data_IF_082305484398
#
_entry.id   IF_082305484398
#
_cell.length_a   1.000
_cell.length_b   1.000
_cell.length_c   1.000
_cell.angle_alpha   90.00
_cell.angle_beta   90.00
_cell.angle_gamma   90.00
#
_symmetry.space_group_name_H-M   'P 1'
#
loop_
_entity.id
_entity.type
_entity.pdbx_description
1 polymer ?
#
# COMPACT_ATOMS: atom_id res chain seq x y z
N UNK A 1 -7.21 25.16 -25.24
CA UNK A 1 -6.90 24.61 -23.43
C UNK A 1 -6.68 23.83 -23.37
N UNK A 2 -5.14 23.08 -23.56
CA UNK A 2 -4.46 21.79 -23.24
C UNK A 2 -3.35 21.87 -22.55
N UNK A 3 -2.38 22.84 -22.31
CA UNK A 3 -1.21 23.02 -22.19
C UNK A 3 -0.54 22.04 -21.18
N UNK A 4 -1.77 21.52 -20.12
CA UNK A 4 -1.12 20.81 -18.84
C UNK A 4 -0.82 19.53 -19.20
N UNK A 5 -1.73 18.97 -19.86
CA UNK A 5 -1.48 17.60 -20.30
C UNK A 5 -0.80 17.32 -21.67
N UNK A 6 -0.40 17.78 -22.78
CA UNK A 6 1.09 18.11 -23.70
C UNK A 6 2.21 18.27 -22.90
N UNK A 7 2.51 19.32 -21.81
CA UNK A 7 3.41 19.18 -21.13
C UNK A 7 3.58 17.56 -20.38
N UNK A 8 2.77 16.99 -19.86
CA UNK A 8 2.85 15.41 -18.86
C UNK A 8 3.38 14.47 -19.77
N UNK A 9 3.22 14.31 -21.62
CA UNK A 9 3.44 13.43 -22.44
C UNK A 9 4.91 13.63 -22.28
N UNK A 10 5.72 14.61 -22.30
CA UNK A 10 6.91 15.05 -23.09
C UNK A 10 7.79 15.06 -21.09
N UNK A 11 6.89 15.35 -19.82
CA UNK A 11 7.91 15.18 -19.10
C UNK A 11 8.89 13.51 -18.68
N UNK A 12 9.85 13.82 -18.22
CA UNK A 12 11.09 13.15 -18.25
C UNK A 12 10.64 12.36 -17.15
N UNK A 13 10.97 10.82 -17.05
CA UNK A 13 10.46 9.79 -16.12
C UNK A 13 10.69 10.25 -14.85
N UNK A 14 12.00 10.90 -14.44
CA UNK A 14 12.10 11.36 -13.05
C UNK A 14 11.12 12.80 -12.81
N UNK A 15 10.56 13.27 -13.77
CA UNK A 15 9.64 14.24 -13.56
C UNK A 15 8.37 14.04 -12.96
N UNK A 16 7.83 12.50 -13.37
CA UNK A 16 6.57 12.23 -13.07
C UNK A 16 6.26 12.50 -10.94
N UNK A 17 7.59 11.92 -10.58
CA UNK A 17 7.17 12.27 -9.13
C UNK A 17 7.80 13.60 -8.52
N UNK A 18 7.98 14.56 -8.78
CA UNK A 18 7.52 15.96 -9.00
C UNK A 18 5.78 16.40 -9.07
N UNK A 19 5.69 16.37 -10.39
CA UNK A 19 4.29 16.39 -10.99
C UNK A 19 3.32 15.90 -10.11
N UNK A 20 3.39 14.45 -10.04
CA UNK A 20 1.98 13.44 -9.18
C UNK A 20 2.47 13.81 -7.45
N UNK A 21 3.43 14.39 -6.94
CA UNK A 21 3.18 14.89 -5.88
C UNK A 21 2.14 16.33 -5.80
N UNK A 22 2.42 17.26 -6.67
CA UNK A 22 1.68 18.41 -7.12
C UNK A 22 0.55 17.90 -7.34
N UNK A 23 -0.09 17.22 -8.04
CA UNK A 23 -1.34 16.75 -8.01
C UNK A 23 -1.84 16.22 -6.78
N UNK A 24 -1.31 15.55 -6.24
CA UNK A 24 -1.61 15.20 -4.78
C UNK A 24 -2.13 16.52 -3.43
N UNK A 25 -1.08 17.10 -3.55
CA UNK A 25 -1.42 18.27 -3.01
C UNK A 25 -2.43 18.86 -3.66
N UNK A 26 -2.94 19.35 -4.53
CA UNK A 26 -4.31 19.74 -5.32
C UNK A 26 -5.33 19.04 -4.49
N UNK A 27 -5.37 17.56 -5.10
CA UNK A 27 -6.15 17.11 -4.09
C UNK A 27 -6.52 16.64 -3.09
N UNK A 28 -5.53 16.92 -2.26
CA UNK A 28 -5.93 17.60 -0.48
C UNK A 28 -6.82 18.53 -0.17
N UNK A 29 -6.77 19.62 -1.77
CA UNK A 29 -7.48 20.69 -1.14
C UNK A 29 -8.58 20.39 -1.60
N UNK A 30 -8.98 19.69 -2.41
CA UNK A 30 -10.01 19.08 -3.25
C UNK A 30 -10.60 17.88 -3.18
N UNK A 31 -11.81 17.90 -2.62
CA UNK A 31 -12.22 16.52 -2.25
C UNK A 31 -13.15 15.71 -3.87
N UNK A 32 -13.49 16.50 -4.69
CA UNK A 32 -13.93 16.44 -5.93
C UNK A 32 -12.62 16.13 -7.56
N UNK A 33 -11.23 16.12 -6.66
CA UNK A 33 -10.47 15.75 -7.47
C UNK A 33 -10.44 15.32 -8.84
N UNK A 34 -10.76 14.02 -8.20
CA UNK A 34 -10.21 12.24 -9.19
C UNK A 34 -11.48 12.66 -10.53
N UNK A 35 -12.38 13.42 -10.07
CA UNK A 35 -14.07 13.88 -11.21
C UNK A 35 -13.06 15.25 -12.05
N UNK A 36 -11.91 15.76 -11.56
CA UNK A 36 -11.26 16.94 -12.56
C UNK A 36 -10.57 15.94 -14.11
N UNK A 37 -10.98 16.54 -15.31
CA UNK A 37 -10.65 15.84 -16.68
C UNK A 37 -9.35 16.14 -16.46
N UNK A 38 -8.99 17.24 -16.04
CA UNK A 38 -6.92 17.11 -16.02
C UNK A 38 -6.36 16.26 -15.69
N UNK A 39 -6.75 16.04 -14.30
CA UNK A 39 -6.15 15.42 -13.23
C UNK A 39 -6.51 14.06 -13.91
N UNK A 40 -7.71 13.47 -14.26
CA UNK A 40 -7.82 12.16 -15.05
C UNK A 40 -7.23 12.05 -16.08
N UNK A 41 -6.85 13.09 -16.80
CA UNK A 41 -6.14 12.99 -18.19
C UNK A 41 -4.14 12.93 -17.90
N UNK A 42 -3.84 13.48 -16.66
CA UNK A 42 -2.41 13.27 -15.90
C UNK A 42 -2.27 12.12 -15.93
N UNK A 43 -3.33 10.84 -14.82
CA UNK A 43 -3.17 10.28 -14.23
C UNK A 43 -2.95 8.88 -15.28
N UNK A 44 -3.68 9.22 -16.66
CA UNK A 44 -3.63 8.17 -17.93
C UNK A 44 -2.37 7.91 -18.82
N UNK A 45 -2.04 9.41 -18.88
CA UNK A 45 -0.77 9.57 -19.56
C UNK A 45 0.57 9.47 -18.52
N UNK A 46 0.33 9.02 -16.88
CA UNK A 46 1.72 8.52 -16.20
C UNK A 46 1.12 7.06 -16.87
N UNK A 47 0.00 6.65 -16.53
CA UNK A 47 -0.21 4.87 -17.01
C UNK A 47 0.14 4.76 -18.04
N UNK A 48 0.02 5.88 -19.60
CA UNK A 48 0.19 4.89 -21.14
C UNK A 48 2.03 4.59 -20.89
N UNK A 49 2.71 4.90 -19.56
CA UNK A 49 3.69 4.88 -19.95
C UNK A 49 4.63 3.53 -19.27
N UNK A 50 3.66 2.86 -18.62
CA UNK A 50 3.38 1.85 -18.20
C UNK A 50 3.05 0.40 -19.38
N UNK A 51 3.69 -0.92 -19.32
CA UNK A 51 3.40 -1.99 -20.11
C UNK A 51 1.88 -2.54 -19.43
N UNK A 52 1.34 -2.90 -20.29
CA UNK A 52 -0.01 -3.53 -19.67
C UNK A 52 0.25 -4.52 -19.10
N UNK A 53 -0.49 -5.05 -17.73
CA UNK A 53 0.01 -6.06 -16.96
C UNK A 53 1.26 -6.19 -16.04
N UNK A 54 1.89 -4.40 -16.21
CA UNK A 54 3.80 -4.25 -15.49
C UNK A 54 4.66 -4.97 -16.51
N UNK A 55 4.02 -5.94 -17.56
CA UNK A 55 4.89 -6.84 -18.11
C UNK A 55 6.14 -6.20 -18.44
N UNK A 56 7.41 -6.17 -17.46
CA UNK A 56 8.50 -5.48 -17.81
C UNK A 56 9.30 -7.35 -17.86
N UNK A 57 10.28 -7.08 -18.78
CA UNK A 57 11.64 -7.55 -18.74
C UNK A 57 12.40 -7.41 -17.64
N UNK A 58 13.43 -8.56 -17.63
CA UNK A 58 14.18 -8.69 -16.06
C UNK A 58 15.45 -7.74 -16.62
N UNK A 59 14.91 -6.46 -17.33
CA UNK A 59 16.19 -5.90 -17.89
C UNK A 59 16.01 -4.63 -16.38
N UNK A 60 16.70 -4.16 -15.82
CA UNK A 60 17.36 -3.18 -14.86
C UNK A 60 16.24 -1.80 -15.20
N UNK A 61 16.50 -1.27 -16.26
CA UNK A 61 16.21 -0.04 -16.83
C UNK A 61 15.17 -0.41 -16.65
N UNK A 62 14.49 -1.09 -17.21
CA UNK A 62 12.67 -1.36 -17.55
C UNK A 62 12.08 -1.31 -16.20
N UNK A 63 12.51 -2.45 -14.97
CA UNK A 63 12.57 -2.78 -14.06
C UNK A 63 12.22 -1.17 -13.05
N UNK A 64 12.98 -0.51 -13.06
CA UNK A 64 13.35 0.78 -12.80
C UNK A 64 12.41 1.64 -13.29
N UNK A 65 12.31 2.22 -14.28
CA UNK A 65 10.96 2.78 -15.20
C UNK A 65 9.79 2.72 -14.35
N UNK A 66 9.44 1.24 -14.16
CA UNK A 66 8.05 0.92 -13.81
C UNK A 66 7.92 1.11 -12.68
N UNK A 67 9.16 1.30 -11.94
CA UNK A 67 8.62 1.14 -9.99
C UNK A 67 8.51 2.95 -9.89
N UNK A 68 9.45 3.45 -10.82
CA UNK A 68 9.46 5.25 -10.67
C UNK A 68 7.69 5.17 -11.53
N UNK A 69 7.37 5.04 -12.25
CA UNK A 69 5.94 5.39 -12.91
C UNK A 69 4.58 4.83 -11.87
N UNK A 70 4.68 3.66 -11.04
CA UNK A 70 4.09 3.13 -10.29
C UNK A 70 4.35 4.02 -8.85
N UNK A 71 5.20 4.55 -8.31
CA UNK A 71 5.56 5.42 -6.91
C UNK A 71 4.72 6.75 -7.43
N UNK A 72 4.73 7.19 -8.40
CA UNK A 72 4.34 8.32 -9.30
C UNK A 72 2.52 7.98 -9.00
N UNK A 73 2.07 7.11 -9.42
CA UNK A 73 0.94 6.36 -9.10
C UNK A 73 0.34 6.52 -7.99
N UNK A 74 1.60 6.19 -7.40
CA UNK A 74 0.84 5.97 -5.71
C UNK A 74 0.85 7.26 -4.78
N UNK A 75 1.59 8.53 -5.37
CA UNK A 75 1.71 9.41 -4.87
C UNK A 75 -0.04 10.03 -5.21
N UNK A 76 -0.55 9.96 -6.66
CA UNK A 76 -1.88 10.46 -6.43
C UNK A 76 -2.90 9.41 -5.45
N UNK A 77 -3.80 10.52 -4.61
CA UNK A 77 -4.56 9.93 -3.74
C UNK A 77 -5.71 10.34 -4.60
N UNK A 78 -7.02 9.45 -3.57
CA UNK A 78 -8.23 9.68 -3.45
C UNK A 78 -8.73 9.92 -5.23
N UNK A 79 -8.19 8.65 -5.72
CA UNK A 79 -8.57 8.63 -7.32
C UNK A 79 -8.60 7.01 -7.60
N UNK A 80 -9.71 6.51 -8.39
CA UNK A 80 -9.81 5.54 -8.84
C UNK A 80 -9.80 4.84 -10.06
N UNK A 81 -9.08 5.66 -11.45
CA UNK A 81 -8.89 5.55 -12.24
C UNK A 81 -7.37 4.58 -13.03
N UNK A 82 -6.56 4.59 -11.83
CA UNK A 82 -5.41 4.21 -12.09
C UNK A 82 -5.83 1.94 -11.19
N UNK A 83 -6.91 2.52 -10.66
CA UNK A 83 -7.31 1.02 -9.66
C UNK A 83 -7.06 -0.40 -10.98
N UNK A 84 -8.02 -0.48 -12.01
CA UNK A 84 -7.75 -1.80 -13.07
C UNK A 84 -6.00 -1.82 -13.30
N UNK A 85 -5.37 -0.96 -13.59
CA UNK A 85 -4.23 -1.21 -13.85
C UNK A 85 -3.03 -1.77 -13.31
N UNK A 86 -3.34 -1.11 -11.72
CA UNK A 86 -2.56 -1.41 -10.31
C UNK A 86 -3.12 -3.02 -10.65
N UNK A 87 -4.23 -3.54 -10.56
CA UNK A 87 -4.91 -4.87 -10.02
C UNK A 87 -4.55 -5.81 -11.37
N UNK A 88 -4.13 -5.50 -12.21
CA UNK A 88 -3.68 -6.21 -13.55
C UNK A 88 -1.99 -6.34 -13.05
N UNK A 89 -1.69 -5.43 -12.91
CA UNK A 89 -0.02 -5.69 -12.22
C UNK A 89 -0.07 -6.67 -11.46
N UNK A 90 -0.48 -6.16 -10.35
CA UNK A 90 -0.74 -7.13 -8.89
C UNK A 90 -0.91 -8.93 -8.95
N UNK A 91 -1.86 -8.80 -10.31
CA UNK A 91 -2.25 -10.19 -10.72
C UNK A 91 -1.33 -10.62 -11.95
N UNK A 92 -0.08 -10.48 -12.16
CA UNK A 92 0.66 -10.89 -12.96
C UNK A 92 1.68 -11.91 -12.54
N UNK A 93 1.71 -12.79 -12.43
CA UNK A 93 2.85 -13.49 -11.53
C UNK A 93 4.30 -13.93 -12.49
N UNK A 94 4.21 -12.86 -13.81
CA UNK A 94 5.63 -13.06 -14.49
C UNK A 94 6.49 -12.15 -14.40
N UNK A 95 6.04 -10.70 -13.73
CA UNK A 95 6.33 -9.28 -13.32
C UNK A 95 7.57 -10.14 -12.45
N UNK A 96 8.93 -9.29 -12.37
CA UNK A 96 9.56 -8.88 -11.11
C UNK A 96 8.55 -8.57 -9.90
N UNK A 97 9.25 -9.46 -8.60
CA UNK A 97 8.65 -9.26 -6.87
C UNK A 97 8.87 -7.81 -6.93
N UNK A 98 10.27 -7.36 -7.22
CA UNK A 98 9.77 -5.43 -6.71
C UNK A 98 8.83 -4.94 -7.41
N UNK A 99 8.40 -5.24 -8.44
CA UNK A 99 7.72 -4.19 -9.35
C UNK A 99 6.45 -4.70 -9.10
N UNK A 100 5.63 -6.04 -8.34
CA UNK A 100 4.65 -6.07 -7.80
C UNK A 100 4.55 -5.59 -6.32
N UNK A 101 5.57 -5.80 -5.74
CA UNK A 101 5.71 -5.28 -4.61
C UNK A 101 4.97 -3.10 -4.66
N UNK A 102 5.96 -2.44 -5.74
CA UNK A 102 5.61 -1.22 -6.39
C UNK A 102 4.66 -0.96 -6.26
N UNK A 103 3.41 -2.00 -7.10
CA UNK A 103 2.04 -2.12 -7.66
C UNK A 103 1.26 -1.54 -5.96
N UNK A 104 1.41 -2.89 -5.43
CA UNK A 104 0.84 -3.11 -4.23
C UNK A 104 1.02 -1.41 -3.18
N UNK A 105 2.17 -0.88 -3.16
CA UNK A 105 2.47 0.34 -2.37
C UNK A 105 1.77 1.53 -3.17
N UNK A 106 1.83 1.04 -4.18
CA UNK A 106 0.88 2.40 -4.83
C UNK A 106 -0.65 2.59 -4.65
N UNK A 107 -1.36 1.50 -3.97
CA UNK A 107 -2.70 1.03 -3.64
C UNK A 107 -2.79 1.89 -2.22
N UNK A 108 -1.39 3.00 -1.44
CA UNK A 108 -2.03 3.20 0.00
C UNK A 108 -2.99 3.88 0.56
N UNK A 109 -2.93 4.90 -1.26
CA UNK A 109 -3.80 6.27 -0.66
C UNK A 109 -4.79 6.59 -1.79
N UNK A 110 -5.52 5.46 -2.48
CA UNK A 110 -6.41 4.71 -3.05
C UNK A 110 -7.60 4.36 -2.10
N UNK A 111 -8.55 4.98 -2.34
CA UNK A 111 -9.78 4.33 -1.98
C UNK A 111 -10.18 2.75 -1.48
N UNK A 112 -10.82 2.74 -0.39
CA UNK A 112 -11.29 1.06 -0.32
C UNK A 112 -12.34 0.75 -0.59
N UNK A 113 -11.66 -0.18 -1.43
CA UNK A 113 -12.80 -0.89 -2.37
C UNK A 113 -12.98 -2.44 -2.18
N UNK A 114 -14.34 -3.04 -2.45
CA UNK A 114 -14.24 -4.47 -2.74
C UNK A 114 -13.00 -5.05 -3.79
N UNK A 115 -12.95 -4.60 -4.96
CA UNK A 115 -12.38 -5.05 -5.84
C UNK A 115 -10.85 -4.90 -5.20
N UNK A 116 -10.36 -3.82 -4.67
CA UNK A 116 -8.61 -3.62 -4.07
C UNK A 116 -9.17 -4.78 -2.63
N UNK A 117 -9.68 -4.60 -1.68
CA UNK A 117 -9.39 -5.33 -1.02
C UNK A 117 -9.20 -7.05 -1.00
N UNK A 118 -10.22 -7.51 -1.82
CA UNK A 118 -10.75 -9.02 -2.78
C UNK A 118 -9.02 -9.19 -2.85
N UNK A 119 -8.60 -8.61 -4.11
CA UNK A 119 -7.05 -8.89 -4.02
C UNK A 119 -6.02 -9.09 -3.29
N UNK A 120 -6.02 -8.09 -2.59
CA UNK A 120 -4.83 -7.87 -1.85
C UNK A 120 -5.05 -9.34 -0.76
N UNK A 121 -6.11 -9.68 -0.74
CA UNK A 121 -6.72 -10.80 0.47
C UNK A 121 -5.88 -11.94 0.41
N UNK A 122 -6.82 -12.26 -1.42
CA UNK A 122 -5.82 -13.20 -1.85
C UNK A 122 -4.59 -13.22 -1.88
N UNK A 123 -3.77 -12.56 -1.94
CA UNK A 123 -2.45 -12.54 -1.64
C UNK A 123 -1.61 -12.65 -0.84
N UNK A 124 -2.59 -12.11 0.48
CA UNK A 124 -2.37 -12.58 1.65
C UNK A 124 -2.14 -13.85 2.24
N UNK A 125 -3.29 -14.45 1.40
CA UNK A 125 -3.59 -16.03 1.78
C UNK A 125 -3.04 -16.95 1.28
N UNK A 126 -2.57 -16.27 -0.13
CA UNK A 126 -1.73 -17.47 -0.50
C UNK A 126 -0.17 -18.07 0.20
N UNK A 127 -0.31 -18.87 0.49
CA UNK A 127 1.09 -19.55 0.88
C UNK A 127 2.28 -20.04 -0.10
N UNK A 128 2.03 -20.19 -1.16
CA UNK A 128 3.01 -20.32 -2.62
C UNK A 128 3.44 -18.62 -2.60
N UNK A 129 2.81 -17.82 -2.34
CA UNK A 129 3.57 -16.46 -3.00
C UNK A 129 4.71 -15.92 -1.78
N UNK A 130 5.47 -15.42 -2.22
CA UNK A 130 6.24 -14.59 -1.66
C UNK A 130 6.29 -13.94 -0.41
N UNK A 131 6.81 -14.57 0.80
CA UNK A 131 6.83 -13.44 2.28
C UNK A 131 6.54 -11.85 2.47
N UNK A 132 7.45 -11.46 1.33
CA UNK A 132 7.22 -10.08 1.10
C UNK A 132 6.36 -9.43 0.54
N UNK A 133 5.77 -10.15 -0.24
CA UNK A 133 4.85 -9.79 -0.96
C UNK A 133 3.55 -10.17 0.02
N UNK A 134 3.71 -11.09 0.38
CA UNK A 134 2.16 -11.33 1.74
C UNK A 134 2.46 -10.06 2.94
N UNK A 135 3.59 -9.55 3.08
CA UNK A 135 3.75 -8.92 4.23
C UNK A 135 3.31 -7.51 3.80
N UNK A 136 3.59 -7.25 2.70
CA UNK A 136 3.23 -5.93 1.98
C UNK A 136 1.33 -6.33 1.97
N UNK A 137 1.12 -7.01 1.35
CA UNK A 137 -0.46 -7.43 1.36
C UNK A 137 -1.07 -6.81 2.77
N UNK A 138 -0.62 -7.71 3.81
CA UNK A 138 -1.60 -7.36 4.79
C UNK A 138 -0.82 -5.87 5.23
N UNK A 139 0.12 -5.09 4.81
CA UNK A 139 0.41 -4.03 5.39
C UNK A 139 -0.98 -2.97 4.63
N UNK A 140 -1.12 -3.26 3.37
CA UNK A 140 -2.10 -2.93 2.56
C UNK A 140 -3.82 -3.03 3.05
N UNK A 141 -3.55 -3.78 3.99
CA UNK A 141 -5.51 -4.77 3.87
C UNK A 141 -5.41 -3.40 5.50
N UNK A 142 -4.05 -3.13 6.26
CA UNK A 142 -4.03 -2.17 7.50
C UNK A 142 -4.63 -1.60 6.94
N UNK A 143 -4.27 -0.92 5.93
CA UNK A 143 -4.73 0.86 5.45
C UNK A 143 -6.31 1.03 5.30
N UNK A 144 -6.92 0.10 5.38
CA UNK A 144 -8.43 -0.11 4.77
C UNK A 144 -9.36 -1.43 6.23
N UNK A 145 -8.33 -1.74 7.20
CA UNK A 145 -8.90 -2.13 8.31
C UNK A 145 -10.60 -1.77 8.67
N UNK A 146 -11.51 -2.91 8.59
CA UNK A 146 -12.42 -3.18 9.24
C UNK A 146 -12.81 -4.94 10.13
N UNK A 147 -13.73 -4.57 10.96
CA UNK A 147 -13.74 -6.18 11.78
C UNK A 147 -13.55 -7.10 10.41
N UNK A 148 -14.28 -7.34 9.50
CA UNK A 148 -14.42 -8.22 8.40
C UNK A 148 -12.79 -8.51 8.31
N UNK A 149 -12.32 -7.75 7.61
CA UNK A 149 -10.73 -7.58 7.25
C UNK A 149 -9.65 -8.45 8.71
N UNK A 150 -9.84 -7.80 9.96
CA UNK A 150 -9.33 -8.11 10.95
C UNK A 150 -9.23 -10.01 11.21
N UNK A 151 -10.81 -10.08 11.20
CA UNK A 151 -11.58 -11.42 11.46
C UNK A 151 -10.35 -12.51 10.51
N UNK A 152 -10.38 -12.23 9.15
CA UNK A 152 -9.57 -12.71 7.98
C UNK A 152 -8.34 -13.13 8.46
N UNK A 153 -7.65 -12.03 8.63
CA UNK A 153 -6.24 -11.68 9.11
C UNK A 153 -6.05 -12.59 10.42
N UNK A 154 -6.75 -12.28 11.54
CA UNK A 154 -6.50 -13.17 12.63
C UNK A 154 -6.77 -15.01 12.22
N UNK A 155 -7.64 -15.46 11.20
CA UNK A 155 -7.81 -16.83 11.16
C UNK A 155 -6.49 -17.19 10.05
N UNK A 156 -6.31 -15.79 9.08
CA UNK A 156 -4.72 -16.82 8.14
C UNK A 156 -3.56 -17.04 9.47
N UNK A 157 -3.51 -16.00 10.42
CA UNK A 157 -2.31 -16.22 11.53
C UNK A 157 -2.07 -17.34 12.04
N UNK A 158 -3.63 -17.63 12.53
CA UNK A 158 -4.10 -18.88 13.09
C UNK A 158 -3.56 -19.89 12.49
N UNK A 159 -3.47 -19.80 11.55
CA UNK A 159 -3.15 -21.08 10.22
C UNK A 159 -1.88 -21.12 9.64
N UNK A 160 -1.17 -19.95 10.17
CA UNK A 160 0.68 -19.55 9.27
C UNK A 160 1.28 -20.24 9.53
N UNK A 161 2.35 -20.42 8.37
CA UNK A 161 3.31 -21.80 8.66
C UNK A 161 4.53 -21.01 8.39
N UNK A 162 4.66 -19.64 7.64
CA UNK A 162 5.58 -18.94 7.24
C UNK A 162 5.96 -18.22 8.51
N UNK A 163 7.05 -18.69 9.35
CA UNK A 163 7.59 -17.95 10.92
C UNK A 163 8.09 -15.90 10.19
N UNK A 164 8.48 -15.83 8.93
CA UNK A 164 8.60 -14.88 8.46
C UNK A 164 7.21 -13.83 8.22
N UNK A 165 6.26 -14.45 8.02
CA UNK A 165 5.03 -13.73 7.77
C UNK A 165 4.28 -13.50 9.26
N UNK A 166 3.95 -14.34 10.11
CA UNK A 166 3.38 -14.99 11.02
C UNK A 166 4.51 -13.87 11.64
N UNK A 167 5.43 -13.69 12.43
CA UNK A 167 6.08 -12.44 13.07
C UNK A 167 5.97 -11.31 12.77
N UNK A 168 6.18 -11.17 11.51
CA UNK A 168 5.58 -9.49 11.18
C UNK A 168 4.10 -9.33 11.41
N UNK A 169 2.75 -10.32 11.20
CA UNK A 169 1.74 -9.69 11.43
C UNK A 169 1.46 -9.53 13.25
N UNK A 170 2.08 -10.99 13.84
CA UNK A 170 1.82 -10.74 15.17
C UNK A 170 2.74 -9.57 15.60
N UNK A 171 3.83 -8.99 15.65
CA UNK A 171 4.18 -7.79 16.22
C UNK A 171 3.85 -6.78 15.83
N UNK A 172 3.06 -6.44 14.71
CA UNK A 172 2.06 -5.21 14.02
C UNK A 172 0.92 -5.22 15.27
N UNK A 173 0.28 -6.43 15.12
CA UNK A 173 -1.10 -5.98 15.65
C UNK A 173 -0.93 -6.20 17.30
N UNK A 174 0.18 -6.42 17.73
CA UNK A 174 0.47 -6.71 19.72
C UNK A 174 0.60 -5.04 19.71
N UNK A 175 1.96 -4.42 18.56
CA UNK A 175 2.25 -3.27 18.89
C UNK A 175 1.37 -2.09 18.36
N UNK A 176 0.51 -2.17 17.88
CA UNK A 176 -0.68 -1.83 17.32
C UNK A 176 -1.75 -1.36 18.49
N UNK A 177 -2.10 -2.53 19.35
CA UNK A 177 -3.29 -2.93 20.22
C UNK A 177 -2.57 -2.28 21.48
N UNK A 178 -1.40 -2.09 21.90
CA UNK A 178 -0.52 -1.45 22.91
C UNK A 178 -0.07 0.39 22.47
N UNK A 179 -0.70 0.53 21.24
CA UNK A 179 -0.05 2.07 21.10
C UNK A 179 -0.45 2.98 21.39
N UNK A 180 0.49 3.92 22.35
CA UNK A 180 0.18 5.42 22.93
C UNK A 180 -0.39 6.38 22.02
N UNK A 181 -0.71 6.07 20.08
CA UNK A 181 -0.73 6.98 19.39
C UNK A 181 -2.15 7.13 19.01
N UNK A 182 -2.86 8.57 19.31
CA UNK A 182 -4.40 8.40 18.80
C UNK A 182 -4.46 8.26 18.08
N UNK A 183 -3.60 8.77 16.80
CA UNK A 183 -4.33 8.12 15.45
C UNK A 183 -4.32 6.69 15.11
N UNK A 184 -4.41 5.89 16.45
CA UNK A 184 -4.43 4.08 15.98
C UNK A 184 -5.29 3.63 17.78
N UNK A 185 -6.25 5.03 18.03
CA UNK A 185 -7.48 4.36 18.63
C UNK A 185 -8.26 3.40 18.32
N UNK A 186 -8.81 4.17 17.01
CA UNK A 186 -9.93 3.31 16.45
C UNK A 186 -9.19 1.95 15.84
N UNK A 187 -8.16 1.84 15.50
CA UNK A 187 -7.60 0.14 15.24
C UNK A 187 -7.33 -0.50 16.73
N UNK A 188 -7.08 0.14 17.74
CA UNK A 188 -7.00 -0.83 19.46
C UNK A 188 -8.23 -1.11 19.91
N UNK A 189 -9.45 -0.34 19.24
CA UNK A 189 -10.72 -0.36 19.93
C UNK A 189 -11.51 -1.94 19.07
N UNK A 190 -10.97 -1.47 17.85
CA UNK A 190 -11.10 -2.68 16.85
C UNK A 190 -10.35 -4.45 17.38
N UNK A 191 -9.01 -3.96 17.36
CA UNK A 191 -7.82 -5.48 18.04
C UNK A 191 -8.18 -5.75 19.25
N UNK A 192 -8.72 -5.04 20.00
CA UNK A 192 -9.26 -5.69 21.68
C UNK A 192 -10.55 -6.67 21.48
N UNK A 193 -11.03 -7.04 20.53
CA UNK A 193 -12.07 -7.85 20.10
C UNK A 193 -11.39 -8.77 19.72
N UNK A 194 -10.45 -9.03 19.32
CA UNK A 194 -10.08 -10.12 18.62
C UNK A 194 -8.82 -11.11 19.35
N UNK A 195 -9.04 -12.17 19.56
CA UNK A 195 -7.93 -13.01 20.26
C UNK A 195 -6.39 -13.01 19.77
N UNK A 196 -5.52 -12.89 19.52
CA UNK A 196 -4.09 -12.78 18.92
C UNK A 196 -3.64 -13.66 19.61
N UNK A 197 -3.08 -14.89 18.29
CA UNK A 197 -2.55 -16.33 19.06
C UNK A 197 -1.30 -15.74 19.37
N UNK A 198 -0.21 -16.55 20.52
CA UNK A 198 0.93 -16.08 21.26
C UNK A 198 2.15 -16.56 20.24
N UNK A 199 2.36 -17.90 19.57
CA UNK A 199 2.53 -18.71 18.35
C UNK A 199 3.85 -18.39 18.07
N UNK A 200 3.41 -16.57 17.73
CA UNK A 200 4.61 -15.98 16.60
C UNK A 200 5.29 -14.44 17.61
N UNK A 201 5.08 -14.95 19.03
CA UNK A 201 6.47 -13.88 19.24
C UNK A 201 7.46 -15.03 19.59
N UNK A 202 8.66 -14.92 18.20
CA UNK A 202 9.42 -15.11 17.64
C UNK A 202 10.86 -14.60 18.15
N UNK A 203 11.68 -14.61 18.30
CA UNK A 203 13.08 -13.97 18.09
C UNK A 203 13.14 -13.07 17.32
N UNK A 204 13.30 -11.58 17.93
CA UNK A 204 13.23 -10.38 16.92
C UNK A 204 14.47 -10.09 16.13
N UNK A 205 15.27 -11.40 16.62
CA UNK A 205 16.42 -11.29 15.92
C UNK A 205 16.81 -11.73 14.13
N UNK A 206 16.17 -12.85 14.17
CA UNK A 206 15.73 -13.74 13.74
C UNK A 206 14.62 -13.58 12.25
N UNK A 207 13.76 -13.40 12.68
CA UNK A 207 11.97 -12.83 12.15
C UNK A 207 11.90 -11.58 11.66
N UNK A 208 11.10 -11.41 11.10
CA UNK A 208 10.31 -9.99 10.90
C UNK A 208 9.50 -9.55 12.08
N UNK A 209 9.82 -8.18 11.96
CA UNK A 209 9.01 -7.17 12.63
C UNK A 209 8.81 -5.91 12.67
N UNK A 210 7.87 -5.66 13.33
CA UNK A 210 7.08 -4.71 13.30
C UNK A 210 7.56 -3.43 14.25
N UNK A 211 8.04 -2.43 14.51
CA UNK A 211 8.11 -1.59 15.73
C UNK A 211 7.14 -0.23 15.29
N UNK A 212 6.85 0.41 16.60
CA UNK A 212 6.15 1.84 16.08
C UNK A 212 7.04 2.36 17.64
N UNK A 213 7.94 3.21 17.71
CA UNK A 213 8.05 4.50 18.34
C UNK A 213 7.93 5.46 18.06
N UNK A 214 7.33 6.06 19.20
CA UNK A 214 6.49 7.44 19.28
C UNK A 214 5.85 7.93 20.76
N UNK A 215 6.07 9.30 20.75
CA UNK A 215 5.62 9.87 22.03
C UNK A 215 4.36 10.25 22.04
N UNK A 216 3.96 10.03 22.82
CA UNK A 216 2.43 11.28 22.87
C UNK A 216 2.24 12.12 24.18
N UNK A 217 2.78 13.81 23.27
CA UNK A 217 2.47 14.73 24.70
C UNK A 217 0.76 14.88 24.80
N UNK A 218 0.12 14.78 26.09
CA UNK A 218 -1.39 15.48 26.27
C UNK A 218 -1.53 16.58 26.46
N UNK A 219 -0.57 17.59 27.06
CA UNK A 219 -0.63 18.65 27.39
C UNK A 219 0.05 19.67 26.00
N UNK A 220 0.41 19.64 25.09
CA UNK A 220 0.62 20.00 23.59
C UNK A 220 0.14 19.32 22.72
N UNK A 221 -0.70 18.28 23.03
CA UNK A 221 -1.31 17.47 21.38
C UNK A 221 -0.45 17.14 20.68
N UNK A 222 1.04 16.77 20.50
CA UNK A 222 1.75 16.59 19.63
C UNK A 222 2.45 15.09 19.60
N UNK A 223 2.19 14.44 18.47
CA UNK A 223 3.09 12.90 18.61
C UNK A 223 4.25 13.11 17.39
N UNK A 224 5.01 12.39 18.09
CA UNK A 224 6.03 12.29 16.97
C UNK A 224 6.64 10.79 16.35
N UNK A 225 6.78 10.36 15.34
CA UNK A 225 7.61 9.25 15.26
C UNK A 225 9.11 9.36 14.88
N UNK A 226 10.02 8.27 15.70
CA UNK A 226 11.25 8.21 16.00
C UNK A 226 11.15 7.31 14.98
#
# INVERSE_FOLDING_TARGET
MDSVAVFIERVPLHGLLPVSSLIQSYCTAHPTCGMEPTVQRIIRSILSKLPPGCQVVHQFEEIKEAIIILKSIGNIGHEEHSLSSLIDCIANDRIPKVVKIAAIDALRRKPCSDQRNSKIIELFRDQKENAEVRIKSFRQLMECVNDEILQIIVDQLHNETINQVGSYVWSYLNTKQRSTNPGSRNLQHLLKRFHIPQRFNLDSHRFSRFYELGYFDREVIIFIYI
#
